data_IF_855990179706
#
_entry.id   IF_855990179706
#
_cell.length_a   1.000
_cell.length_b   1.000
_cell.length_c   1.000
_cell.angle_alpha   90.00
_cell.angle_beta   90.00
_cell.angle_gamma   90.00
#
_symmetry.space_group_name_H-M   'P 1'
#
loop_
_entity.id
_entity.type
_entity.pdbx_description
1 polymer ?
#
# COMPACT_ATOMS: atom_id res chain seq x y z
N UNK A 1 -22.68 -5.99 2.09
CA UNK A 1 -20.93 -5.62 2.31
C UNK A 1 -19.96 -6.00 0.87
N UNK A 2 -20.99 -7.55 1.49
CA UNK A 2 -20.19 -8.81 0.55
C UNK A 2 -20.24 -8.90 -0.98
N UNK A 3 -20.82 -8.20 -1.86
CA UNK A 3 -20.79 -8.25 -3.08
C UNK A 3 -19.32 -7.49 -3.81
N UNK A 4 -18.88 -6.85 -3.09
CA UNK A 4 -17.72 -5.54 -2.84
C UNK A 4 -16.56 -6.68 -2.91
N UNK A 5 -16.04 -7.42 -1.51
CA UNK A 5 -15.10 -8.12 -1.39
C UNK A 5 -14.76 -9.73 -2.39
N UNK A 6 -16.10 -9.87 -2.46
CA UNK A 6 -16.48 -10.97 -3.61
C UNK A 6 -15.81 -10.93 -4.93
N UNK A 7 -15.94 -9.81 -5.45
CA UNK A 7 -15.74 -9.15 -6.94
C UNK A 7 -13.53 -9.21 -6.77
N UNK A 8 -13.48 -8.20 -5.84
CA UNK A 8 -11.77 -8.04 -5.40
C UNK A 8 -11.01 -9.38 -5.25
N UNK A 9 -12.27 -10.42 -3.83
CA UNK A 9 -11.18 -11.49 -4.11
C UNK A 9 -10.82 -12.17 -4.63
N UNK A 10 -11.20 -12.61 -6.14
CA UNK A 10 -10.03 -13.81 -7.40
C UNK A 10 -9.39 -12.35 -7.17
N UNK A 11 -9.12 -11.68 -7.69
CA UNK A 11 -8.21 -10.58 -8.15
C UNK A 11 -7.06 -10.07 -7.50
N UNK A 12 -7.68 -9.40 -6.01
CA UNK A 12 -6.79 -9.18 -4.92
C UNK A 12 -5.96 -10.49 -4.19
N UNK A 13 -6.92 -11.54 -3.95
CA UNK A 13 -6.63 -12.29 -2.83
C UNK A 13 -6.81 -12.13 -1.91
N UNK A 14 -7.41 -10.94 -1.35
CA UNK A 14 -7.71 -10.86 0.36
C UNK A 14 -7.54 -12.06 0.96
N UNK A 15 -8.32 -12.86 0.58
CA UNK A 15 -8.36 -14.30 1.56
C UNK A 15 -7.84 -15.15 1.10
N UNK A 16 -6.45 -15.28 0.38
CA UNK A 16 -5.17 -16.28 -0.23
C UNK A 16 -4.13 -16.15 0.35
N UNK A 17 -3.51 -17.46 1.09
CA UNK A 17 -2.40 -17.66 1.88
C UNK A 17 -1.38 -16.98 0.76
N UNK A 18 -0.77 -16.31 1.31
CA UNK A 18 0.73 -16.09 0.67
C UNK A 18 1.24 -17.21 -0.59
N UNK A 19 1.11 -18.53 0.01
CA UNK A 19 1.89 -19.30 -0.64
C UNK A 19 1.31 -19.68 -2.39
N UNK A 20 -0.33 -18.73 -2.68
CA UNK A 20 -1.01 -19.14 -3.74
C UNK A 20 -0.66 -18.12 -4.60
N UNK A 21 0.00 -16.88 -4.28
CA UNK A 21 0.02 -15.66 -5.00
C UNK A 21 0.53 -15.83 -6.55
N UNK A 22 -0.57 -16.01 -7.53
CA UNK A 22 0.11 -15.74 -8.83
C UNK A 22 0.95 -14.25 -9.01
N UNK A 23 2.39 -14.96 -10.29
CA UNK A 23 3.13 -13.61 -10.42
C UNK A 23 2.08 -12.38 -11.12
N UNK A 24 0.71 -12.88 -11.55
CA UNK A 24 -0.51 -11.66 -12.20
C UNK A 24 -0.79 -11.20 -10.93
N UNK A 25 -1.42 -11.62 -9.95
CA UNK A 25 -1.80 -11.01 -8.49
C UNK A 25 -0.73 -10.01 -7.74
N UNK A 26 0.48 -10.49 -7.81
CA UNK A 26 1.71 -9.67 -7.44
C UNK A 26 2.17 -8.47 -8.21
N UNK A 27 1.45 -8.50 -9.18
CA UNK A 27 1.65 -7.41 -10.21
C UNK A 27 0.42 -6.76 -10.31
N UNK A 28 -0.76 -7.10 -10.10
CA UNK A 28 -1.80 -6.43 -9.59
C UNK A 28 -1.76 -5.46 -8.40
N UNK A 29 -1.59 -6.16 -7.12
CA UNK A 29 -0.99 -5.08 -6.12
C UNK A 29 -0.31 -4.63 -6.23
N UNK A 30 0.55 -4.73 -6.86
CA UNK A 30 2.07 -3.60 -7.21
C UNK A 30 1.41 -2.30 -7.63
N UNK A 31 0.53 -2.42 -8.89
CA UNK A 31 0.08 -1.35 -9.65
C UNK A 31 -0.82 -0.96 -8.64
N UNK A 32 -1.69 -1.17 -7.97
CA UNK A 32 -2.65 -0.40 -6.86
C UNK A 32 -1.71 0.23 -5.55
N UNK A 33 -0.85 -0.36 -5.22
CA UNK A 33 -0.37 -0.05 -4.20
C UNK A 33 0.43 1.65 -4.64
N UNK A 34 1.28 1.17 -5.67
CA UNK A 34 2.09 2.34 -7.23
C UNK A 34 1.15 3.30 -6.85
N UNK A 35 -0.21 3.31 -7.37
CA UNK A 35 -1.32 4.02 -7.37
C UNK A 35 -1.67 5.35 -6.04
N UNK A 36 -1.57 4.22 -4.78
CA UNK A 36 -1.81 4.53 -3.41
C UNK A 36 -1.03 5.55 -3.30
N UNK A 37 0.27 5.22 -2.90
CA UNK A 37 1.55 5.82 -3.17
C UNK A 37 1.68 6.97 -3.82
N UNK A 38 1.48 7.16 -5.10
CA UNK A 38 1.75 8.15 -5.69
C UNK A 38 0.27 9.44 -5.16
N UNK A 39 -0.53 8.68 -5.02
CA UNK A 39 -1.51 9.60 -4.00
C UNK A 39 -0.98 10.19 -2.64
N UNK A 40 -0.47 9.24 -2.01
CA UNK A 40 -0.22 9.61 -0.11
C UNK A 40 1.06 10.81 -0.86
N UNK A 41 1.76 10.38 -1.92
CA UNK A 41 3.07 11.67 -1.97
C UNK A 41 2.67 13.19 -2.34
N UNK A 42 0.82 13.00 -3.23
CA UNK A 42 0.74 13.98 -3.94
C UNK A 42 0.04 14.54 -2.64
N UNK A 43 -0.72 14.35 -1.90
CA UNK A 43 -1.24 14.77 -0.28
C UNK A 43 -0.13 15.32 0.48
N UNK A 44 1.16 13.94 0.86
CA UNK A 44 2.01 14.67 1.66
C UNK A 44 2.91 16.17 0.93
N UNK A 45 2.83 16.43 -0.03
CA UNK A 45 3.85 17.93 -0.49
C UNK A 45 3.39 19.31 0.18
N UNK A 46 2.37 18.63 1.04
CA UNK A 46 1.59 20.01 1.31
C UNK A 46 2.04 20.25 2.78
N UNK A 47 2.84 19.76 3.57
CA UNK A 47 3.00 19.26 5.06
C UNK A 47 4.25 19.09 5.20
N UNK A 48 4.89 17.60 4.77
CA UNK A 48 5.95 16.31 5.45
C UNK A 48 7.27 17.12 4.59
N UNK A 49 6.86 16.84 3.36
CA UNK A 49 7.61 16.61 1.66
C UNK A 49 8.40 17.64 1.39
N UNK A 50 8.30 18.73 1.73
CA UNK A 50 8.22 19.50 1.36
C UNK A 50 9.84 20.98 1.93
N UNK A 51 10.12 20.51 3.11
CA UNK A 51 11.63 20.93 3.83
C UNK A 51 12.54 19.49 3.78
N UNK A 52 13.50 19.66 2.99
CA UNK A 52 14.33 18.54 2.79
C UNK A 52 15.05 18.01 4.31
N UNK A 53 14.47 17.57 5.22
CA UNK A 53 15.03 17.10 6.75
C UNK A 53 14.56 15.65 6.65
N UNK A 54 15.73 15.53 7.71
CA UNK A 54 15.73 14.16 8.36
C UNK A 54 14.64 13.10 8.75
N UNK A 55 13.42 14.12 8.98
CA UNK A 55 12.29 13.62 9.24
C UNK A 55 11.17 13.07 8.11
N UNK A 56 11.39 13.47 6.74
CA UNK A 56 11.12 13.21 5.23
C UNK A 56 11.83 11.98 5.37
N UNK A 57 13.05 11.91 5.36
CA UNK A 57 13.58 10.68 4.76
C UNK A 57 13.08 9.49 5.24
N UNK A 58 13.40 9.51 6.69
CA UNK A 58 13.21 8.51 7.74
C UNK A 58 11.42 8.36 7.28
N UNK A 59 10.42 8.75 7.52
CA UNK A 59 9.33 9.04 6.80
C UNK A 59 9.01 8.14 5.33
N UNK A 60 9.60 8.54 4.67
CA UNK A 60 9.36 8.20 3.17
C UNK A 60 10.22 6.34 3.23
N UNK A 61 11.27 5.88 4.15
CA UNK A 61 12.08 4.71 4.40
C UNK A 61 10.26 3.80 5.26
N UNK A 62 9.94 4.31 6.20
CA UNK A 62 9.04 3.74 6.71
C UNK A 62 7.84 3.57 5.99
N UNK A 63 7.67 4.33 5.12
CA UNK A 63 6.21 4.26 4.18
C UNK A 63 6.69 2.79 3.39
N UNK A 64 7.36 3.45 2.56
CA UNK A 64 8.11 2.42 1.72
C UNK A 64 8.61 0.80 2.22
N UNK A 65 8.75 0.36 3.50
CA UNK A 65 8.79 -0.70 4.29
C UNK A 65 7.39 -1.15 4.32
N UNK A 66 6.77 -0.34 5.11
CA UNK A 66 5.14 -0.54 5.14
C UNK A 66 4.11 -0.95 3.93
N UNK A 67 4.65 -0.04 3.03
CA UNK A 67 3.82 -0.52 1.42
C UNK A 67 4.75 -1.91 0.99
N UNK A 68 5.88 -2.35 0.99
CA UNK A 68 6.54 -3.50 0.77
C UNK A 68 5.49 -4.66 1.11
N UNK A 69 4.73 -4.20 2.04
CA UNK A 69 4.15 -5.53 2.75
C UNK A 69 2.91 -6.10 2.10
N UNK A 70 2.64 -4.40 1.67
CA UNK A 70 1.14 -4.82 0.83
C UNK A 70 1.35 -5.74 -0.40
N UNK A 71 2.54 -5.65 -1.17
CA UNK A 71 2.92 -6.54 -2.28
C UNK A 71 2.92 -7.48 -2.23
N UNK A 72 4.40 -7.71 -1.00
CA UNK A 72 4.58 -9.12 -0.94
C UNK A 72 3.12 -10.20 -0.31
N UNK A 73 2.19 -9.78 0.51
CA UNK A 73 1.06 -10.13 1.04
C UNK A 73 1.34 -10.67 1.79
N UNK A 74 2.61 -10.67 2.68
CA UNK A 74 2.98 -10.66 4.20
C UNK A 74 1.74 -9.80 5.00
N UNK A 75 1.24 -8.89 4.48
CA UNK A 75 0.34 -8.14 5.90
C UNK A 75 -1.28 -7.79 4.95
N UNK A 76 -2.22 -7.78 5.82
CA UNK A 76 -3.42 -7.34 5.66
C UNK A 76 -3.71 -5.50 4.45
N UNK A 77 -3.80 -6.46 3.17
CA UNK A 77 -3.48 -5.43 1.94
C UNK A 77 -4.22 -3.81 2.28
N UNK A 78 -5.23 -3.79 2.31
CA UNK A 78 -6.08 -2.71 2.65
C UNK A 78 -5.63 -2.00 4.10
N UNK A 79 -5.54 -2.72 5.10
CA UNK A 79 -5.17 -2.32 6.54
C UNK A 79 -3.68 -1.66 6.72
N UNK A 80 -2.52 -2.64 5.50
CA UNK A 80 -1.46 -1.58 5.21
C UNK A 80 -1.84 -0.29 4.38
N UNK A 81 -2.40 0.32 3.58
CA UNK A 81 -3.03 1.27 2.69
C UNK A 81 -3.58 2.02 3.43
N UNK A 82 -4.30 1.57 4.14
CA UNK A 82 -4.90 2.99 5.28
C UNK A 82 -3.68 3.05 6.30
N UNK A 83 -2.87 2.04 6.97
CA UNK A 83 -1.74 2.52 7.83
C UNK A 83 -1.05 3.40 7.09
N UNK A 84 -0.35 3.42 6.13
CA UNK A 84 0.45 4.60 5.58
C UNK A 84 -0.29 5.45 4.94
N UNK A 85 -1.69 5.97 4.77
CA UNK A 85 -2.31 7.23 4.94
C UNK A 85 -1.97 8.06 5.88
N UNK A 86 -2.84 6.69 7.15
CA UNK A 86 -2.40 7.93 8.23
C UNK A 86 -1.16 8.30 8.94
N UNK A 87 -0.02 7.66 8.39
CA UNK A 87 0.95 8.21 8.22
C UNK A 87 1.76 9.32 7.72
N UNK A 88 0.87 9.76 6.58
CA UNK A 88 1.44 10.96 5.50
C UNK A 88 0.25 11.86 6.22
N UNK A 89 -0.81 11.88 6.62
CA UNK A 89 -1.66 13.12 7.26
C UNK A 89 -0.80 13.72 7.97
#
# INVERSE_FOLDING_TARGET
MDAFYNFIDPWLGLGSQPKDLTFLQISLRGIIVFLATLAMIRIGHKRSLARKTAFDAVLIVILASVLSRAINGSSAFFATIGGSVVIVL
#
